data_IF_400881875040
#
_entry.id   IF_400881875040
#
_cell.length_a   1.000
_cell.length_b   1.000
_cell.length_c   1.000
_cell.angle_alpha   90.00
_cell.angle_beta   90.00
_cell.angle_gamma   90.00
#
_symmetry.space_group_name_H-M   'P 1'
#
loop_
_entity.id
_entity.type
_entity.pdbx_description
1 polymer ?
#
# COMPACT_ATOMS: atom_id res chain seq x y z
N UNK A 1 -23.99 -7.33 -15.94
CA UNK A 1 -23.62 -8.48 -14.91
C UNK A 1 -24.73 -8.44 -14.17
N UNK A 2 -25.73 -7.75 -13.66
CA UNK A 2 -26.98 -7.87 -13.32
C UNK A 2 -28.10 -8.87 -13.86
N UNK A 3 -28.09 -8.03 -15.18
CA UNK A 3 -28.79 -9.08 -16.05
C UNK A 3 -28.60 -10.13 -16.22
N UNK A 4 -27.44 -11.02 -16.14
CA UNK A 4 -27.10 -12.20 -16.51
C UNK A 4 -26.99 -13.44 -14.80
N UNK A 5 -27.73 -12.84 -13.88
CA UNK A 5 -27.94 -13.28 -12.82
C UNK A 5 -26.66 -12.92 -11.39
N UNK A 6 -25.93 -12.24 -11.81
CA UNK A 6 -24.74 -11.48 -10.66
C UNK A 6 -25.50 -10.56 -9.68
N UNK A 7 -25.91 -10.55 -8.34
CA UNK A 7 -26.71 -9.70 -7.41
C UNK A 7 -25.55 -8.85 -6.62
N UNK A 8 -24.63 -9.63 -6.55
CA UNK A 8 -23.19 -9.08 -5.42
C UNK A 8 -22.36 -7.99 -6.25
N UNK A 9 -22.90 -7.09 -7.01
CA UNK A 9 -21.93 -6.43 -7.59
C UNK A 9 -22.04 -5.25 -7.57
N UNK A 10 -20.88 -3.87 -7.63
CA UNK A 10 -20.94 -2.72 -7.39
C UNK A 10 -20.46 -2.36 -8.84
N UNK A 11 -21.24 -1.33 -8.96
CA UNK A 11 -20.16 -0.26 -10.51
C UNK A 11 -19.47 0.51 -9.95
N UNK A 12 -17.98 0.76 -10.29
CA UNK A 12 -17.46 1.99 -9.40
C UNK A 12 -17.59 2.47 -10.87
N UNK A 13 -17.89 4.30 -10.95
CA UNK A 13 -17.85 5.27 -12.03
C UNK A 13 -16.60 5.93 -11.57
N UNK A 14 -15.34 5.17 -12.35
CA UNK A 14 -14.16 5.85 -12.15
C UNK A 14 -13.34 5.55 -11.03
N UNK A 15 -12.29 6.56 -10.53
CA UNK A 15 -11.89 5.99 -9.54
C UNK A 15 -11.99 6.80 -8.01
N UNK A 16 -12.93 7.77 -8.02
CA UNK A 16 -13.19 7.93 -6.54
C UNK A 16 -14.12 6.89 -5.42
N UNK A 17 -13.33 6.38 -5.00
CA UNK A 17 -13.48 5.18 -4.34
C UNK A 17 -14.21 6.35 -2.62
N UNK A 18 -15.43 5.62 -2.11
CA UNK A 18 -16.06 5.98 -0.93
C UNK A 18 -15.19 5.61 0.17
N UNK A 19 -14.93 6.07 1.29
CA UNK A 19 -14.50 5.56 2.97
C UNK A 19 -15.57 4.01 2.96
N UNK A 20 -17.20 4.08 2.57
CA UNK A 20 -17.64 3.07 3.34
C UNK A 20 -17.52 1.88 2.23
N UNK A 21 -17.32 2.01 0.87
CA UNK A 21 -16.67 0.97 0.28
C UNK A 21 -15.50 0.24 0.42
N UNK A 22 -14.46 1.31 0.90
CA UNK A 22 -13.23 0.43 1.46
C UNK A 22 -13.74 -0.50 2.71
N UNK A 23 -13.90 0.03 3.71
CA UNK A 23 -14.66 -0.58 4.55
C UNK A 23 -15.60 -2.36 4.66
N UNK A 24 -16.69 -2.26 3.66
CA UNK A 24 -17.58 -2.81 3.07
C UNK A 24 -16.93 -4.26 2.57
N UNK A 25 -15.79 -3.53 1.66
CA UNK A 25 -14.83 -4.78 0.32
C UNK A 25 -13.89 -5.32 1.79
N UNK A 26 -13.44 -4.58 2.72
CA UNK A 26 -12.47 -5.28 4.03
C UNK A 26 -12.89 -6.84 4.31
N UNK A 27 -14.77 -6.42 4.69
CA UNK A 27 -15.24 -7.64 5.62
C UNK A 27 -16.01 -8.72 4.51
N UNK A 28 -15.38 -8.71 3.60
CA UNK A 28 -15.92 -9.75 2.59
C UNK A 28 -15.24 -10.68 2.30
N UNK A 29 -15.45 -11.85 2.38
CA UNK A 29 -14.41 -13.12 2.00
C UNK A 29 -13.75 -13.20 0.82
N UNK A 30 -14.72 -13.04 -0.39
CA UNK A 30 -13.51 -12.92 -1.69
C UNK A 30 -14.21 -11.22 -2.51
N UNK A 31 -13.07 -10.66 -3.29
CA UNK A 31 -13.47 -9.53 -4.09
C UNK A 31 -12.91 -9.71 -4.99
N UNK A 32 -13.73 -9.59 -6.18
CA UNK A 32 -13.14 -9.80 -7.72
C UNK A 32 -13.40 -8.04 -8.53
N UNK A 33 -12.44 -7.92 -8.82
CA UNK A 33 -12.20 -6.46 -9.74
C UNK A 33 -12.54 -7.24 -11.07
N UNK A 34 -13.73 -6.67 -11.80
CA UNK A 34 -14.13 -6.75 -12.95
C UNK A 34 -13.56 -5.70 -14.26
N UNK A 35 -12.67 -5.08 -14.60
CA UNK A 35 -12.04 -4.11 -15.54
C UNK A 35 -12.33 -4.50 -17.05
N UNK A 36 -12.80 -3.48 -17.95
CA UNK A 36 -12.63 -3.14 -19.51
C UNK A 36 -11.31 -4.08 -19.88
N UNK A 37 -11.25 -4.38 -21.19
CA UNK A 37 -9.98 -4.94 -21.14
C UNK A 37 -9.38 -3.81 -22.26
N UNK A 38 -9.27 -2.54 -21.55
CA UNK A 38 -8.00 -1.48 -22.28
C UNK A 38 -7.44 -0.62 -21.30
N UNK A 39 -6.78 0.39 -21.74
CA UNK A 39 -6.08 1.04 -20.86
C UNK A 39 -6.48 1.50 -19.64
N UNK A 40 -8.05 2.35 -19.82
CA UNK A 40 -8.55 2.80 -18.79
C UNK A 40 -8.70 1.81 -17.75
N UNK A 41 -9.30 0.17 -18.13
CA UNK A 41 -8.57 -0.43 -17.02
C UNK A 41 -8.00 -1.18 -15.87
N UNK A 42 -6.74 -1.10 -16.81
CA UNK A 42 -5.27 -1.15 -15.98
C UNK A 42 -5.30 -0.16 -15.18
N UNK A 43 -5.50 1.36 -15.52
CA UNK A 43 -5.65 2.60 -14.46
C UNK A 43 -6.20 2.29 -13.44
N UNK A 44 -7.60 2.28 -13.71
CA UNK A 44 -7.90 1.53 -12.62
C UNK A 44 -8.24 0.67 -11.87
N UNK A 45 -7.18 -0.21 -12.35
CA UNK A 45 -6.99 -2.09 -11.50
C UNK A 45 -5.65 -0.83 -10.66
N UNK A 46 -5.21 0.05 -11.46
CA UNK A 46 -3.55 0.45 -10.71
C UNK A 46 -4.11 1.20 -9.11
N UNK A 47 -5.52 1.91 -9.49
CA UNK A 47 -6.08 3.52 -8.35
C UNK A 47 -6.67 2.07 -7.29
N UNK A 48 -7.66 0.92 -7.84
CA UNK A 48 -8.06 0.03 -6.88
C UNK A 48 -7.29 -0.61 -5.88
N UNK A 49 -6.42 -1.00 -6.43
CA UNK A 49 -5.35 -1.64 -5.70
C UNK A 49 -4.34 -1.02 -4.27
N UNK A 50 -4.71 -0.10 -4.89
CA UNK A 50 -3.65 1.11 -3.69
C UNK A 50 -4.72 1.01 -2.59
N UNK A 51 -6.22 1.70 -2.99
CA UNK A 51 -6.95 1.68 -1.72
C UNK A 51 -8.08 0.72 -0.89
N UNK A 52 -7.96 -0.61 -2.43
CA UNK A 52 -9.48 -1.64 -1.23
C UNK A 52 -8.60 -3.27 -1.93
N UNK A 53 -9.18 -4.10 -1.32
CA UNK A 53 -8.95 -5.12 -1.06
C UNK A 53 -9.30 -5.94 -1.80
N UNK A 54 -8.30 -6.67 -3.01
CA UNK A 54 -8.92 -7.26 -4.32
C UNK A 54 -8.69 -8.91 -4.38
N UNK A 55 -8.81 -9.49 -4.26
CA UNK A 55 -8.38 -11.46 -4.14
C UNK A 55 -8.06 -11.68 -5.75
N UNK A 56 -8.62 -11.45 -6.85
CA UNK A 56 -9.19 -11.42 -8.22
C UNK A 56 -9.30 -10.56 -8.80
N UNK A 57 -8.86 -10.69 -10.06
CA UNK A 57 -8.73 -9.39 -11.72
C UNK A 57 -9.45 -10.54 -12.42
N UNK A 58 -10.30 -10.06 -12.76
CA UNK A 58 -10.70 -10.32 -14.24
C UNK A 58 -11.16 -9.43 -15.27
N UNK A 59 -10.62 -9.86 -16.38
CA UNK A 59 -10.33 -8.83 -17.66
C UNK A 59 -11.39 -8.99 -18.66
N UNK A 60 -11.90 -7.78 -18.89
CA UNK A 60 -12.66 -8.27 -20.38
C UNK A 60 -11.86 -8.62 -21.40
N UNK A 61 -12.41 -9.35 -22.73
CA UNK A 61 -11.12 -9.18 -23.96
C UNK A 61 -10.85 -8.14 -24.39
N UNK A 62 -9.68 -8.16 -24.92
CA UNK A 62 -8.91 -6.96 -25.08
C UNK A 62 -9.80 -5.99 -26.18
N UNK A 63 -9.80 -4.49 -25.82
CA UNK A 63 -10.43 -3.62 -26.42
C UNK A 63 -12.27 -3.64 -26.29
N UNK A 64 -12.23 -4.48 -24.92
CA UNK A 64 -13.93 -4.71 -24.72
C UNK A 64 -14.44 -4.05 -23.77
N UNK A 65 -15.53 -3.50 -23.81
CA UNK A 65 -15.74 -3.02 -22.29
C UNK A 65 -16.56 -4.28 -21.41
N UNK A 66 -16.81 -4.35 -20.37
CA UNK A 66 -17.70 -5.26 -19.24
C UNK A 66 -18.83 -5.21 -19.76
N UNK A 67 -19.76 -3.83 -20.22
CA UNK A 67 -20.91 -3.57 -20.45
C UNK A 67 -21.42 -4.41 -21.49
N UNK A 68 -20.61 -4.99 -22.71
CA UNK A 68 -20.75 -4.91 -23.69
C UNK A 68 -20.71 -6.75 -23.70
N UNK A 69 -20.55 -7.26 -22.69
CA UNK A 69 -20.10 -8.77 -22.64
C UNK A 69 -21.39 -9.52 -22.39
N UNK A 70 -21.43 -10.51 -23.50
CA UNK A 70 -22.55 -12.16 -23.24
C UNK A 70 -22.15 -12.22 -22.06
N UNK A 71 -23.27 -12.91 -21.40
CA UNK A 71 -23.39 -14.04 -20.51
C UNK A 71 -21.91 -15.19 -20.70
N UNK A 72 -21.74 -15.69 -22.00
CA UNK A 72 -21.07 -16.15 -21.96
C UNK A 72 -19.33 -15.97 -21.83
N UNK A 73 -19.29 -14.69 -22.24
CA UNK A 73 -17.55 -13.83 -22.23
C UNK A 73 -17.70 -13.21 -21.04
N UNK A 74 -18.50 -13.27 -19.89
CA UNK A 74 -18.70 -12.84 -18.19
C UNK A 74 -18.28 -14.27 -17.97
N UNK A 75 -19.04 -15.15 -17.77
CA UNK A 75 -18.93 -16.51 -17.39
C UNK A 75 -17.35 -16.74 -17.53
N UNK A 76 -16.71 -16.86 -19.02
CA UNK A 76 -15.10 -17.00 -19.14
C UNK A 76 -14.38 -16.17 -18.53
N UNK A 77 -14.74 -14.92 -18.55
CA UNK A 77 -13.82 -13.69 -18.33
C UNK A 77 -13.49 -13.69 -16.55
N UNK A 78 -14.65 -14.29 -15.87
CA UNK A 78 -14.53 -14.68 -14.29
C UNK A 78 -13.64 -15.66 -13.51
N UNK A 79 -14.16 -17.18 -14.97
CA UNK A 79 -13.50 -17.87 -15.01
C UNK A 79 -11.90 -17.82 -14.74
N UNK A 80 -11.62 -17.27 -15.51
CA UNK A 80 -10.14 -16.74 -16.16
C UNK A 80 -9.54 -15.86 -15.02
N UNK A 81 -10.09 -15.53 -14.27
CA UNK A 81 -9.59 -14.24 -13.11
C UNK A 81 -8.42 -14.86 -12.54
N UNK A 82 -7.37 -13.65 -12.16
CA UNK A 82 -6.12 -14.30 -11.63
C UNK A 82 -6.09 -13.84 -10.30
N UNK A 83 -4.82 -14.45 -9.42
CA UNK A 83 -4.87 -13.31 -8.35
C UNK A 83 -4.46 -11.44 -8.60
N UNK A 84 -4.20 -11.12 -7.93
CA UNK A 84 -4.01 -9.65 -8.48
C UNK A 84 -2.67 -9.06 -8.64
N UNK A 85 -1.74 -9.76 -7.96
CA UNK A 85 -0.40 -9.67 -7.78
C UNK A 85 0.28 -9.75 -9.10
N UNK A 86 -0.55 -11.17 -9.90
CA UNK A 86 -0.64 -12.28 -11.10
C UNK A 86 -0.74 -10.61 -12.21
N UNK A 87 -2.15 -10.55 -12.05
CA UNK A 87 -2.74 -9.34 -12.82
C UNK A 87 -1.81 -8.43 -12.76
N UNK A 88 -0.88 -7.24 -12.06
CA UNK A 88 -0.26 -6.48 -11.79
C UNK A 88 0.75 -6.64 -12.52
N UNK A 89 1.87 -7.78 -12.77
CA UNK A 89 2.68 -8.26 -12.87
C UNK A 89 2.67 -8.24 -14.40
N UNK A 90 1.40 -8.90 -15.08
CA UNK A 90 1.03 -8.42 -16.92
C UNK A 90 0.90 -7.18 -16.91
N UNK A 91 0.52 -6.37 -16.49
CA UNK A 91 0.28 -4.79 -16.91
C UNK A 91 1.30 -3.99 -16.44
N UNK A 92 2.65 -4.53 -16.71
CA UNK A 92 4.04 -3.69 -16.29
C UNK A 92 4.22 -3.25 -15.00
N UNK A 93 2.64 -3.20 -14.36
CA UNK A 93 2.85 -2.49 -12.89
C UNK A 93 3.36 -3.38 -12.09
N UNK A 94 4.21 -2.24 -11.46
CA UNK A 94 4.93 -2.85 -10.25
C UNK A 94 3.39 -2.20 -9.25
N UNK A 95 3.13 -3.29 -8.45
CA UNK A 95 2.79 -3.05 -7.25
C UNK A 95 4.05 -2.45 -6.36
N UNK A 96 3.98 -0.95 -6.27
CA UNK A 96 4.71 -0.53 -4.78
C UNK A 96 3.21 -0.84 -3.86
N UNK A 97 3.20 -1.68 -3.22
CA UNK A 97 2.87 -2.40 -2.22
C UNK A 97 3.91 -1.55 -1.16
N UNK A 98 3.53 -0.34 -1.15
CA UNK A 98 4.50 0.09 0.25
C UNK A 98 3.46 0.24 1.38
N UNK A 99 3.20 -1.16 1.56
CA UNK A 99 3.26 -1.77 2.65
C UNK A 99 4.19 -2.07 3.61
N UNK A 100 4.46 -1.63 4.81
CA UNK A 100 5.52 -2.65 4.84
C UNK A 100 4.73 -4.47 5.29
N UNK A 101 5.32 -5.10 4.95
CA UNK A 101 5.16 -6.69 6.17
C UNK A 101 5.17 -6.46 7.43
N UNK A 102 3.99 -5.41 7.79
CA UNK A 102 4.19 -5.67 9.37
C UNK A 102 2.93 -6.50 9.76
N UNK A 103 3.05 -7.63 9.99
CA UNK A 103 2.46 -8.73 10.86
C UNK A 103 0.85 -8.12 11.24
N UNK A 104 -0.33 -8.45 12.05
CA UNK A 104 -0.83 -7.68 12.28
C UNK A 104 -0.62 -7.14 13.48
N UNK A 105 -0.15 -7.94 14.24
CA UNK A 105 0.53 -7.60 15.75
C UNK A 105 1.75 -6.62 15.68
N UNK A 106 2.31 -6.34 14.53
CA UNK A 106 2.90 -5.26 15.02
C UNK A 106 2.52 -3.94 14.40
N UNK A 107 1.29 -3.73 13.79
CA UNK A 107 0.68 -2.19 13.40
C UNK A 107 0.17 -1.86 14.43
N UNK A 108 -0.50 -2.54 15.40
CA UNK A 108 -0.97 -1.68 16.68
C UNK A 108 0.51 -1.24 17.68
N UNK A 109 1.51 -1.92 17.79
CA UNK A 109 2.64 -1.16 18.03
C UNK A 109 3.56 -0.45 17.07
N UNK A 110 3.48 -0.06 16.04
CA UNK A 110 3.78 1.11 15.39
C UNK A 110 2.70 2.15 15.69
N UNK A 111 1.97 1.70 15.61
CA UNK A 111 0.52 2.82 16.04
C UNK A 111 0.83 3.10 17.68
N UNK A 112 0.72 2.47 18.86
CA UNK A 112 1.29 2.93 19.54
C UNK A 112 3.05 3.89 19.99
N UNK A 113 3.97 3.06 19.12
CA UNK A 113 4.80 4.17 19.07
C UNK A 113 4.58 5.55 18.75
N UNK A 114 3.74 5.50 17.38
CA UNK A 114 3.25 7.06 16.63
C UNK A 114 3.14 7.83 17.89
N UNK A 115 1.72 7.37 18.75
CA UNK A 115 1.44 7.88 19.99
C UNK A 115 2.28 8.64 20.97
N UNK A 116 3.31 7.57 20.80
CA UNK A 116 4.69 8.00 22.10
C UNK A 116 5.28 8.84 21.23
N UNK A 117 5.95 8.73 20.59
CA UNK A 117 6.93 9.91 19.37
C UNK A 117 6.40 11.23 19.30
N UNK A 118 4.98 10.89 18.47
CA UNK A 118 4.29 12.53 18.02
C UNK A 118 4.28 13.70 19.34
N UNK A 119 4.95 14.43 19.08
CA UNK A 119 4.74 16.01 19.35
C UNK A 119 6.29 15.96 20.72
N UNK A 120 7.16 14.84 20.39
CA UNK A 120 8.36 14.79 21.30
C UNK A 120 9.23 14.93 21.00
N UNK A 121 9.27 15.18 19.93
CA UNK A 121 10.71 15.26 18.87
C UNK A 121 11.58 14.05 18.95
N UNK A 122 11.40 13.25 19.22
CA UNK A 122 12.43 11.57 19.60
C UNK A 122 12.32 10.89 17.87
N UNK A 123 13.19 9.68 17.80
CA UNK A 123 13.21 9.03 17.13
C UNK A 123 13.69 7.61 17.54
N UNK A 124 12.70 6.88 17.60
CA UNK A 124 12.54 5.41 17.86
C UNK A 124 12.92 4.36 16.46
N UNK A 125 14.21 3.63 16.50
CA UNK A 125 14.90 2.61 15.56
C UNK A 125 14.52 1.29 16.25
N UNK A 126 13.48 0.44 15.18
CA UNK A 126 13.54 -0.96 15.45
C UNK A 126 14.28 -2.28 14.50
N UNK A 127 14.21 -3.37 15.03
CA UNK A 127 14.86 -4.33 14.19
C UNK A 127 13.60 -5.06 13.50
N UNK A 128 13.64 -6.27 12.34
CA UNK A 128 12.65 -6.55 11.97
C UNK A 128 11.66 -7.29 12.90
N UNK A 129 12.17 -7.96 13.97
CA UNK A 129 11.54 -8.22 15.22
C UNK A 129 10.93 -7.45 16.07
N UNK A 130 10.44 -6.33 16.01
CA UNK A 130 10.06 -5.47 16.52
C UNK A 130 10.46 -4.87 18.11
N UNK A 131 12.00 -5.35 17.79
CA UNK A 131 12.57 -4.56 19.04
C UNK A 131 13.80 -3.74 18.81
N UNK A 132 13.67 -2.65 19.68
CA UNK A 132 14.19 -1.12 19.98
C UNK A 132 15.50 -1.25 20.09
N UNK A 133 16.08 -0.85 18.99
CA UNK A 133 17.76 -0.49 19.12
C UNK A 133 18.20 0.84 19.39
N UNK A 134 17.37 1.81 19.02
CA UNK A 134 17.80 3.30 19.44
C UNK A 134 16.58 3.93 19.72
N UNK A 135 16.57 5.34 21.07
CA UNK A 135 15.06 5.81 21.39
C UNK A 135 16.29 7.19 21.52
N UNK A 136 16.45 7.98 20.32
CA UNK A 136 16.81 9.09 20.71
C UNK A 136 16.59 11.09 20.25
N UNK A 137 16.85 12.13 20.54
CA UNK A 137 16.12 12.93 19.66
C UNK A 137 16.15 12.66 18.72
N UNK A 138 14.92 13.54 17.40
CA UNK A 138 15.13 13.58 16.19
C UNK A 138 16.50 14.12 15.45
N UNK A 139 17.33 15.08 16.08
CA UNK A 139 18.23 15.43 15.75
C UNK A 139 19.62 14.65 15.50
N UNK A 140 19.43 13.42 16.53
CA UNK A 140 20.59 12.35 16.50
C UNK A 140 20.33 11.14 15.12
N UNK A 141 19.30 11.58 14.84
CA UNK A 141 18.70 10.32 14.33
C UNK A 141 19.68 10.55 12.84
N UNK A 142 20.24 10.62 12.55
CA UNK A 142 20.89 11.26 10.94
C UNK A 142 22.11 10.47 11.61
N UNK A 143 22.74 10.91 12.76
CA UNK A 143 24.07 10.15 13.26
C UNK A 143 23.46 8.42 13.65
N UNK A 144 22.99 8.28 13.80
CA UNK A 144 22.35 6.94 14.08
C UNK A 144 22.10 6.18 13.02
N UNK A 145 21.58 6.44 11.98
CA UNK A 145 21.34 5.38 10.89
C UNK A 145 22.81 5.60 10.27
N UNK A 146 23.68 6.81 10.11
CA UNK A 146 25.01 6.86 9.49
C UNK A 146 25.98 5.98 10.15
N UNK A 147 25.73 5.56 11.54
CA UNK A 147 26.27 4.47 12.12
C UNK A 147 26.87 3.26 12.09
N UNK A 148 25.12 2.89 11.30
CA UNK A 148 25.23 1.54 10.61
C UNK A 148 24.09 0.44 11.79
N UNK A 149 23.68 1.29 12.19
CA UNK A 149 22.62 0.60 13.05
C UNK A 149 21.87 -0.53 12.61
N UNK A 150 21.52 -1.73 13.06
CA UNK A 150 20.96 -2.62 12.51
C UNK A 150 19.44 -2.21 13.01
N UNK A 151 18.87 -1.61 11.66
CA UNK A 151 17.48 -0.53 12.13
C UNK A 151 16.62 -1.11 10.85
N UNK A 152 15.22 -1.92 11.09
CA UNK A 152 14.23 -1.85 9.81
C UNK A 152 13.45 -0.80 9.72
N UNK A 153 12.89 -0.39 11.24
CA UNK A 153 11.78 0.63 11.29
C UNK A 153 12.37 1.74 11.80
N UNK A 154 11.77 2.85 11.48
CA UNK A 154 12.49 4.07 11.93
C UNK A 154 11.11 4.93 12.27
N UNK A 155 10.43 5.39 13.38
CA UNK A 155 9.82 5.90 13.46
C UNK A 155 10.18 7.05 14.39
N UNK A 156 9.70 8.79 13.90
CA UNK A 156 10.30 9.62 14.32
C UNK A 156 10.02 10.91 13.77
N UNK A 157 9.68 11.82 15.08
CA UNK A 157 8.74 13.11 15.17
C UNK A 157 9.35 14.38 14.03
N UNK A 158 9.46 14.10 12.87
CA UNK A 158 10.18 15.29 12.04
C UNK A 158 10.24 14.74 10.33
N UNK A 159 10.28 15.87 9.96
CA UNK A 159 10.07 16.18 8.54
C UNK A 159 11.06 14.51 7.70
N UNK A 160 10.30 13.54 6.59
CA UNK A 160 11.34 12.92 5.85
C UNK A 160 11.60 13.51 4.90
N UNK A 161 13.16 13.50 4.37
CA UNK A 161 13.98 14.43 3.65
C UNK A 161 15.06 13.53 3.02
N UNK A 162 15.17 14.29 1.92
CA UNK A 162 15.78 12.87 0.94
C UNK A 162 17.14 12.23 1.07
N UNK A 163 18.23 13.36 2.14
CA UNK A 163 19.05 13.38 2.92
C UNK A 163 19.15 11.65 3.62
N UNK A 164 17.71 11.70 4.68
CA UNK A 164 17.27 10.29 5.75
C UNK A 164 16.82 9.38 4.46
N UNK A 165 16.54 9.32 2.99
CA UNK A 165 16.32 8.68 2.35
C UNK A 165 17.55 7.81 1.47
N UNK A 166 18.49 8.77 1.01
CA UNK A 166 19.91 8.65 0.50
C UNK A 166 20.73 7.79 1.44
N UNK A 167 20.72 8.30 2.74
CA UNK A 167 21.70 6.95 3.47
C UNK A 167 21.03 5.57 3.61
N UNK A 168 20.15 5.38 3.59
CA UNK A 168 19.23 4.57 2.89
C UNK A 168 19.54 3.56 1.85
N UNK A 169 19.72 4.02 0.80
CA UNK A 169 19.48 4.24 -0.43
C UNK A 169 20.22 2.40 -0.95
N UNK A 170 21.68 2.78 -0.35
CA UNK A 170 22.59 2.05 -1.02
C UNK A 170 22.54 1.13 0.27
N UNK A 171 21.62 0.77 0.97
CA UNK A 171 21.87 -0.53 1.96
C UNK A 171 20.81 -1.49 1.75
N UNK A 172 21.47 -2.45 2.16
CA UNK A 172 20.69 -3.95 2.16
C UNK A 172 19.73 -4.44 2.90
N UNK A 173 18.31 -4.43 2.36
CA UNK A 173 17.26 -5.32 2.49
C UNK A 173 15.70 -3.73 2.82
N UNK A 174 14.89 -4.05 2.98
CA UNK A 174 13.92 -2.68 3.42
C UNK A 174 13.48 -2.29 4.10
N UNK A 175 14.09 -0.90 4.11
CA UNK A 175 13.33 0.07 5.29
C UNK A 175 11.96 0.90 5.34
N UNK A 176 11.37 1.06 6.13
CA UNK A 176 10.29 1.84 6.82
C UNK A 176 10.88 3.21 7.92
N UNK A 177 10.66 3.91 7.13
CA UNK A 177 10.52 5.53 7.66
C UNK A 177 8.71 6.02 7.62
N UNK A 178 8.55 5.88 9.34
CA UNK A 178 7.81 6.71 9.59
C UNK A 178 7.55 8.15 9.92
N UNK A 179 7.77 9.28 9.53
CA UNK A 179 7.68 10.37 10.01
C UNK A 179 6.42 10.84 10.35
N UNK A 180 6.29 12.54 10.85
CA UNK A 180 5.59 13.30 10.85
C UNK A 180 5.16 14.23 10.05
N UNK A 181 6.00 14.23 8.57
CA UNK A 181 5.68 15.18 7.42
C UNK A 181 6.37 14.52 6.09
N UNK A 182 5.98 14.65 5.12
CA UNK A 182 6.62 14.28 3.73
C UNK A 182 7.78 15.83 3.39
N UNK A 183 9.01 15.92 3.06
CA UNK A 183 9.21 17.05 2.38
C UNK A 183 8.54 16.26 1.21
N UNK A 184 8.37 17.74 0.30
CA UNK A 184 7.82 17.96 -1.47
C UNK A 184 8.79 18.25 -2.27
N UNK A 185 9.35 17.91 -3.11
CA UNK A 185 9.77 16.32 -3.79
C UNK A 185 10.43 15.65 -2.97
N UNK A 186 10.24 14.77 -2.68
CA UNK A 186 10.79 13.11 -2.58
C UNK A 186 10.99 12.11 -3.43
N UNK A 187 12.14 11.89 -3.92
CA UNK A 187 13.24 10.61 -4.66
C UNK A 187 13.06 9.11 -4.01
N UNK A 188 11.59 8.46 -3.92
CA UNK A 188 11.93 7.24 -2.77
C UNK A 188 12.49 6.26 -3.42
N UNK A 189 13.73 5.72 -2.67
CA UNK A 189 14.37 4.62 -3.51
C UNK A 189 13.65 3.22 -3.10
N UNK A 190 13.71 2.20 -4.31
CA UNK A 190 12.97 0.83 -4.11
C UNK A 190 12.89 0.13 -2.86
N UNK A 191 13.83 0.53 -2.13
CA UNK A 191 14.73 -0.55 -1.16
C UNK A 191 13.71 -0.09 0.54
N UNK A 192 13.15 1.74 0.03
CA UNK A 192 12.66 2.26 1.24
C UNK A 192 10.85 2.25 0.87
N UNK A 193 10.07 2.29 2.31
CA UNK A 193 9.02 2.82 2.07
C UNK A 193 8.90 3.61 3.30
N UNK A 194 7.80 4.83 2.78
CA UNK A 194 7.60 5.59 3.58
C UNK A 194 6.33 5.97 4.06
N UNK A 195 6.09 6.65 5.48
CA UNK A 195 5.12 6.73 5.44
C UNK A 195 4.93 7.99 6.65
N UNK A 196 3.64 8.67 7.08
CA UNK A 196 3.35 9.23 7.57
C UNK A 196 2.47 9.10 8.77
N UNK A 197 2.69 9.74 10.00
CA UNK A 197 1.95 9.47 11.31
C UNK A 197 0.02 9.37 11.17
N UNK A 198 -0.21 10.08 10.00
CA UNK A 198 -1.47 10.25 9.62
C UNK A 198 -1.90 9.44 9.29
N UNK A 199 -1.05 8.76 7.95
CA UNK A 199 -1.12 7.55 7.17
C UNK A 199 -1.09 6.06 8.28
N UNK A 200 -0.08 6.08 9.43
CA UNK A 200 -0.42 5.11 10.16
C UNK A 200 -1.46 4.75 11.04
N UNK A 201 -2.01 6.17 11.70
CA UNK A 201 -3.36 6.28 12.73
C UNK A 201 -4.81 6.05 11.71
N UNK A 202 -4.47 5.95 10.37
CA UNK A 202 -5.80 5.79 9.29
C UNK A 202 -5.77 3.89 9.53
N UNK A 203 -4.78 3.49 9.88
CA UNK A 203 -5.03 1.91 9.47
C UNK A 203 -4.97 1.15 10.36
N UNK A 204 -4.62 1.45 12.13
CA UNK A 204 -4.68 0.95 13.28
C UNK A 204 -6.15 1.35 13.42
#
# INVERSE_FOLDING_TARGET
LLRYGYTNVIGIEGVKIPYSLEELLARKKKVIAFLDGDRGGDMILRELARRVRIDLVARAPHGREVEELSMKEVAEALASAVPLQEALKRIGAHVEREQPPVEEGQRELIGKLVEEVEGNLIAVGLTEDMREVFRVPVSELYQRLSAGDEVRYVVFDGVVTQRLLDLLRDRGGTYYLIGARLSDPLEVPPNVKVSTFEGIKRLA
#
